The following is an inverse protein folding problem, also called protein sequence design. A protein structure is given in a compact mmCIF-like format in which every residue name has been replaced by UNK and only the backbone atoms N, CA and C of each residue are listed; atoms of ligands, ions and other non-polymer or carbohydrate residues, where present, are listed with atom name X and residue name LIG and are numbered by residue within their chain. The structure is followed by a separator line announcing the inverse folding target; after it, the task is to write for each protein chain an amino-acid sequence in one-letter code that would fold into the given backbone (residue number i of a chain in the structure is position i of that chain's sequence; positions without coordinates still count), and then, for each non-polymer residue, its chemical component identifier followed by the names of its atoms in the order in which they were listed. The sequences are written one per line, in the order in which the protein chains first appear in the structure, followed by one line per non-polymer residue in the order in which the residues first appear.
data_IF_670454618737
#
_entry.id   IF_670454618737
#
_cell.length_a   1.000
_cell.length_b   1.000
_cell.length_c   1.000
_cell.angle_alpha   90.00
_cell.angle_beta   90.00
_cell.angle_gamma   90.00
#
_symmetry.space_group_name_H-M   'P 1'
#
loop_
_entity.id
_entity.type
_entity.pdbx_description
1 polymer ?
#
# COMPACT_ATOMS: atom_id res chain seq x y z
N UNK A 1 40.07 4.11 -8.67
CA UNK A 1 38.63 4.74 -9.07
C UNK A 1 37.50 3.52 -9.73
N UNK A 2 36.98 2.59 -9.66
CA UNK A 2 35.75 2.07 -10.47
C UNK A 2 34.60 2.97 -10.51
N UNK A 3 34.47 3.19 -11.78
CA UNK A 3 33.19 4.18 -12.46
C UNK A 3 31.99 3.57 -12.17
N UNK A 4 31.43 3.57 -11.31
CA UNK A 4 30.14 3.01 -11.05
C UNK A 4 29.20 3.47 -12.36
N UNK A 5 28.08 2.93 -13.26
CA UNK A 5 27.37 3.09 -13.97
C UNK A 5 26.49 3.76 -13.46
N UNK A 6 25.81 5.16 -13.90
CA UNK A 6 25.11 6.07 -13.69
C UNK A 6 23.62 5.37 -13.17
N UNK A 7 23.54 4.71 -14.36
CA UNK A 7 22.18 3.65 -14.38
C UNK A 7 22.04 2.52 -13.22
N UNK A 8 22.93 2.25 -13.14
CA UNK A 8 23.66 1.14 -11.58
C UNK A 8 23.07 1.98 -10.46
N UNK A 9 23.47 3.08 -10.46
CA UNK A 9 22.83 4.16 -9.15
C UNK A 9 21.61 4.51 -9.09
N UNK A 10 20.69 4.71 -10.42
CA UNK A 10 19.76 5.08 -10.56
C UNK A 10 18.86 3.92 -9.91
N UNK A 11 18.99 3.16 -10.09
CA UNK A 11 18.31 1.58 -10.92
C UNK A 11 18.26 1.06 -8.92
N UNK A 12 19.54 1.01 -7.73
CA UNK A 12 19.66 0.96 -6.91
C UNK A 12 18.84 1.99 -5.79
N UNK A 13 19.25 3.36 -6.14
CA UNK A 13 18.23 4.46 -5.31
C UNK A 13 16.70 4.00 -5.83
N UNK A 14 15.92 4.01 -6.73
CA UNK A 14 14.50 3.62 -7.08
C UNK A 14 14.25 2.57 -6.41
N UNK A 15 15.01 1.26 -6.42
CA UNK A 15 14.85 0.28 -5.50
C UNK A 15 14.67 0.03 -4.08
N UNK A 16 15.30 1.15 -3.02
CA UNK A 16 15.60 1.71 -2.19
C UNK A 16 14.35 2.64 -1.82
N UNK A 17 13.89 3.10 -2.46
CA UNK A 17 12.64 4.35 -2.32
C UNK A 17 11.70 3.07 -2.31
N UNK A 18 11.48 1.98 -3.38
CA UNK A 18 10.57 1.33 -3.57
C UNK A 18 10.23 0.43 -2.45
N UNK A 19 11.27 -0.10 -1.68
CA UNK A 19 11.37 -0.73 -0.37
C UNK A 19 10.90 -0.12 0.78
N UNK A 20 11.08 1.26 0.33
CA UNK A 20 10.88 1.94 1.81
C UNK A 20 9.05 2.29 1.21
N UNK A 21 8.30 2.54 0.51
CA UNK A 21 7.23 2.82 0.23
C UNK A 21 6.63 1.55 0.80
N UNK A 22 6.87 0.12 0.51
CA UNK A 22 6.26 -1.03 0.45
C UNK A 22 6.42 -1.16 1.49
N UNK A 23 7.55 -1.29 2.69
CA UNK A 23 7.62 -1.27 4.35
C UNK A 23 6.44 -0.20 5.00
N UNK A 24 6.21 0.82 4.45
CA UNK A 24 5.16 2.13 5.23
C UNK A 24 3.90 0.93 4.89
N UNK A 25 3.36 0.81 3.45
CA UNK A 25 2.32 0.10 3.53
C UNK A 25 2.18 -0.86 4.15
N UNK A 26 2.81 -1.88 4.17
CA UNK A 26 2.76 -3.17 5.30
C UNK A 26 2.81 -2.66 6.95
N UNK A 27 3.08 -1.81 6.84
CA UNK A 27 2.95 -1.14 8.62
C UNK A 27 1.47 -0.65 8.77
N UNK A 28 1.19 -0.06 7.68
CA UNK A 28 -0.17 0.49 7.79
C UNK A 28 -1.46 -0.29 7.72
N UNK A 29 -1.33 -1.35 6.62
CA UNK A 29 -2.00 -3.04 7.44
C UNK A 29 -1.58 -3.67 8.09
N UNK A 30 -0.43 -3.80 8.87
CA UNK A 30 -0.08 -4.49 9.95
C UNK A 30 0.23 -6.45 9.56
N UNK A 31 1.02 -6.29 8.73
CA UNK A 31 1.48 -6.89 8.10
C UNK A 31 2.94 -7.42 7.39
N UNK A 32 3.65 -7.81 8.13
CA UNK A 32 5.06 -7.76 8.21
C UNK A 32 5.95 -8.65 7.40
N UNK A 33 5.16 -9.51 6.68
CA UNK A 33 5.64 -10.62 5.52
C UNK A 33 4.74 -10.23 4.29
N UNK A 34 5.24 -9.98 3.41
CA UNK A 34 5.08 -10.07 1.88
C UNK A 34 3.78 -10.52 1.45
N UNK A 35 4.49 -11.97 1.73
CA UNK A 35 3.33 -13.21 1.74
C UNK A 35 1.88 -12.68 2.51
N UNK A 36 1.32 -11.70 3.65
CA UNK A 36 0.44 -11.90 4.14
C UNK A 36 -0.35 -10.14 3.61
N UNK A 37 -0.15 -9.58 2.48
CA UNK A 37 -0.31 -8.81 1.88
C UNK A 37 -1.23 -9.10 1.07
N UNK A 38 -2.56 -8.86 0.85
CA UNK A 38 -3.32 -9.57 -0.42
C UNK A 38 -4.41 -7.89 -0.63
N UNK A 39 -5.38 -8.27 -1.48
CA UNK A 39 -6.12 -7.21 -2.22
C UNK A 39 -7.36 -6.41 -1.32
N UNK A 40 -7.46 -6.73 -0.38
CA UNK A 40 -8.56 -6.64 0.90
C UNK A 40 -7.60 -5.55 1.74
N UNK A 41 -6.56 -5.57 1.58
CA UNK A 41 -5.43 -4.10 2.19
C UNK A 41 -5.43 -2.63 1.73
N UNK A 42 -6.64 -3.10 0.09
CA UNK A 42 -6.11 -2.17 -0.62
C UNK A 42 -7.66 -1.05 -0.33
N UNK A 43 -7.63 0.31 -0.73
CA UNK A 43 -8.62 1.12 -0.92
C UNK A 43 -8.90 2.06 -1.51
N UNK A 44 -9.76 2.27 -2.27
CA UNK A 44 -10.05 3.27 -3.56
C UNK A 44 -9.80 4.82 -3.42
N UNK A 45 -9.18 5.32 -3.36
CA UNK A 45 -9.14 6.94 -3.26
C UNK A 45 -10.45 7.74 -3.95
N UNK A 46 -10.75 7.13 -5.15
CA UNK A 46 -12.04 7.39 -5.99
C UNK A 46 -12.91 6.50 -6.49
N UNK A 47 -14.10 6.56 -6.80
CA UNK A 47 -15.16 5.97 -7.05
C UNK A 47 -15.20 5.62 -8.34
N UNK A 48 -14.38 5.93 -9.32
CA UNK A 48 -13.56 5.37 -10.02
C UNK A 48 -13.20 4.38 -10.71
N UNK A 49 -12.31 4.27 -9.96
CA UNK A 49 -11.24 3.12 -9.29
C UNK A 49 -12.44 1.79 -8.80
N UNK A 50 -12.82 2.41 -7.41
CA UNK A 50 -13.92 1.87 -7.16
C UNK A 50 -14.80 0.53 -8.10
N UNK A 51 -15.34 1.87 -8.27
CA UNK A 51 -16.49 0.84 -9.80
C UNK A 51 -15.84 -0.49 -11.19
N UNK A 52 -14.34 0.15 -11.46
CA UNK A 52 -13.92 -0.67 -11.97
C UNK A 52 -12.59 -1.75 -11.64
N UNK A 53 -12.31 -1.51 -10.30
CA UNK A 53 -11.68 -2.47 -9.51
C UNK A 53 -12.61 -3.65 -8.56
N UNK A 54 -13.42 -3.20 -8.34
CA UNK A 54 -14.25 -3.82 -7.56
C UNK A 54 -13.01 -3.32 -5.88
N UNK A 55 -12.61 -2.26 -5.63
CA UNK A 55 -11.93 -2.02 -4.15
C UNK A 55 -12.98 -1.06 -3.76
N UNK A 56 -13.15 -1.38 -2.38
CA UNK A 56 -13.83 -0.41 -1.36
C UNK A 56 -13.42 0.97 -1.48
N UNK A 57 -14.32 2.04 -1.73
CA UNK A 57 -13.92 3.66 -1.34
C UNK A 57 -13.17 3.92 -0.15
N UNK A 58 -12.56 4.74 -0.26
CA UNK A 58 -11.96 4.87 1.50
C UNK A 58 -13.07 5.21 2.41
N UNK A 59 -14.09 6.04 2.29
CA UNK A 59 -15.01 6.06 3.24
C UNK A 59 -16.18 4.58 3.62
N UNK A 60 -16.17 3.77 2.64
CA UNK A 60 -16.50 2.58 3.01
C UNK A 60 -16.19 1.64 3.58
N UNK A 61 -14.49 1.54 3.16
CA UNK A 61 -14.01 0.25 3.51
C UNK A 61 -13.94 -0.51 4.90
N UNK A 62 -14.04 0.49 5.65
CA UNK A 62 -14.11 -0.02 7.27
C UNK A 62 -15.15 0.40 7.93
N UNK A 63 -16.10 1.34 7.90
CA UNK A 63 -17.40 2.33 8.64
C UNK A 63 -17.97 1.42 8.86
N UNK A 64 -17.85 0.17 9.02
CA UNK A 64 -19.32 -1.15 9.68
C UNK A 64 -18.21 -1.40 11.02
N UNK A 65 -17.01 -1.56 10.83
CA UNK A 65 -16.13 -1.93 11.83
C UNK A 65 -16.18 -0.59 13.24
N UNK A 66 -16.01 0.59 12.12
CA UNK A 66 -15.65 1.80 12.59
C UNK A 66 -16.93 1.82 13.60
N UNK A 67 -18.54 1.82 13.14
CA UNK A 67 -19.47 1.94 14.03
C UNK A 67 -19.54 1.45 14.58
N UNK A 68 -19.45 -0.06 14.90
CA UNK A 68 -19.52 -1.05 15.74
C UNK A 68 -18.42 -0.61 16.76
N UNK A 69 -17.78 -0.11 16.59
CA UNK A 69 -17.39 0.47 17.56
C UNK A 69 -17.47 1.91 18.81
N UNK A 70 -18.11 2.42 17.85
CA UNK A 70 -18.58 3.81 18.28
C UNK A 70 -20.10 3.46 19.08
N UNK A 71 -20.79 2.47 18.59
CA UNK A 71 -22.04 2.06 19.45
C UNK A 71 -22.10 1.21 20.42
N UNK A 72 -20.99 0.48 20.98
CA UNK A 72 -20.30 -0.30 22.01
C UNK A 72 -20.71 0.24 23.22
#
# INVERSE_FOLDING_TARGET
MKVIPYGAIAMYTYMDKLKCGLQQFMAGARKFRISEIARDDLIASNRETAEVTGIPFMTDALDEQARRILTQ
#
